data_IF_647093482379
#
_entry.id   IF_647093482379
#
_cell.length_a   1.000
_cell.length_b   1.000
_cell.length_c   1.000
_cell.angle_alpha   90.00
_cell.angle_beta   90.00
_cell.angle_gamma   90.00
#
_symmetry.space_group_name_H-M   'P 1'
#
loop_
_entity.id
_entity.type
_entity.pdbx_description
1 polymer ?
#
# COMPACT_ATOMS: atom_id res chain seq x y z
N UNK A 1 -32.15 4.78 -4.18
CA UNK A 1 -31.29 4.26 -3.55
C UNK A 1 -29.78 4.12 -5.19
N UNK A 2 -29.09 5.19 -5.13
CA UNK A 2 -28.28 5.13 -5.84
C UNK A 2 -27.04 4.50 -6.01
N UNK A 3 -26.56 3.19 -6.63
CA UNK A 3 -25.59 2.51 -6.60
C UNK A 3 -24.70 3.81 -7.76
N UNK A 4 -23.78 4.10 -6.79
CA UNK A 4 -22.30 4.27 -6.93
C UNK A 4 -21.07 3.72 -7.57
N UNK A 5 -21.58 3.31 -8.60
CA UNK A 5 -20.67 2.33 -9.69
C UNK A 5 -18.73 3.55 -9.79
N UNK A 6 -18.33 2.62 -8.83
CA UNK A 6 -16.99 3.12 -8.78
C UNK A 6 -16.32 2.72 -10.29
N UNK A 7 -15.58 3.78 -11.04
CA UNK A 7 -15.09 3.57 -12.44
C UNK A 7 -14.20 2.06 -12.41
N UNK A 8 -14.58 1.68 -13.77
CA UNK A 8 -13.25 0.35 -13.77
C UNK A 8 -11.85 1.26 -14.13
N UNK A 9 -11.35 0.33 -12.66
CA UNK A 9 -9.98 0.98 -12.42
C UNK A 9 -8.98 0.89 -13.88
N UNK A 10 -8.38 1.87 -13.90
CA UNK A 10 -7.15 1.55 -15.36
C UNK A 10 -6.41 0.45 -14.79
N UNK A 11 -5.29 -0.19 -16.03
CA UNK A 11 -4.92 -1.59 -15.65
C UNK A 11 -3.68 -0.64 -14.58
N UNK A 12 -3.15 -1.88 -13.91
CA UNK A 12 -1.92 -1.31 -12.93
C UNK A 12 -1.06 -0.60 -13.30
N UNK A 13 -0.81 0.87 -12.16
CA UNK A 13 0.53 1.51 -12.67
C UNK A 13 1.88 1.21 -13.20
N UNK A 14 2.27 1.83 -14.56
CA UNK A 14 3.34 0.89 -15.42
C UNK A 14 4.78 1.15 -14.22
N UNK A 15 5.26 -0.27 -14.38
CA UNK A 15 6.22 -0.51 -13.58
C UNK A 15 7.35 -0.32 -14.56
N UNK A 16 8.16 1.15 -13.80
CA UNK A 16 9.32 1.57 -15.43
C UNK A 16 9.88 2.78 -14.94
N UNK A 17 9.56 3.83 -14.13
CA UNK A 17 9.89 5.23 -13.39
C UNK A 17 10.43 5.09 -12.40
N UNK A 18 11.37 4.46 -12.46
CA UNK A 18 12.23 4.37 -11.20
C UNK A 18 12.48 6.25 -10.14
N UNK A 19 12.59 6.83 -11.02
CA UNK A 19 12.92 8.53 -10.40
C UNK A 19 11.39 8.79 -9.81
N UNK A 20 10.07 8.31 -10.30
CA UNK A 20 9.48 8.25 -9.65
C UNK A 20 8.65 7.70 -8.41
N UNK A 21 9.29 6.04 -8.73
CA UNK A 21 9.25 5.72 -7.58
C UNK A 21 9.84 6.04 -6.35
N UNK A 22 11.46 6.36 -6.77
CA UNK A 22 12.19 7.64 -5.49
C UNK A 22 11.51 8.30 -5.20
N UNK A 23 11.15 9.68 -5.98
CA UNK A 23 10.66 10.53 -5.38
C UNK A 23 9.16 10.07 -4.60
N UNK A 24 8.63 9.18 -4.66
CA UNK A 24 7.38 8.92 -3.78
C UNK A 24 7.66 8.30 -2.39
N UNK A 25 8.57 7.48 -2.70
CA UNK A 25 9.72 6.94 -1.29
C UNK A 25 9.60 8.22 -0.37
N UNK A 26 10.75 9.14 -0.89
CA UNK A 26 10.76 10.17 -0.26
C UNK A 26 9.66 10.98 0.36
N UNK A 27 8.56 11.20 -0.33
CA UNK A 27 7.33 11.56 0.01
C UNK A 27 6.52 11.09 1.33
N UNK A 28 6.41 9.75 0.79
CA UNK A 28 6.06 9.03 2.21
C UNK A 28 6.74 8.98 3.11
N UNK A 29 7.78 8.85 3.55
CA UNK A 29 9.06 8.84 4.51
C UNK A 29 8.93 10.40 5.31
N UNK A 30 8.81 11.26 3.91
CA UNK A 30 8.60 13.07 4.78
C UNK A 30 7.44 13.04 5.15
N UNK A 31 6.46 12.65 5.02
CA UNK A 31 5.18 12.92 5.62
C UNK A 31 5.06 12.20 6.72
N UNK A 32 6.23 10.70 7.63
CA UNK A 32 5.90 9.96 8.27
C UNK A 32 5.05 9.21 8.23
N UNK A 33 4.66 8.65 6.91
CA UNK A 33 4.00 7.92 6.56
C UNK A 33 4.42 6.03 6.97
N UNK A 34 4.83 5.58 7.98
CA UNK A 34 5.18 4.72 8.15
C UNK A 34 4.15 3.72 9.33
N UNK A 35 4.95 2.35 9.86
CA UNK A 35 4.46 1.79 10.42
C UNK A 35 4.07 2.18 11.62
N UNK A 36 4.69 3.49 12.53
CA UNK A 36 5.20 3.74 13.92
C UNK A 36 4.25 5.48 13.91
N UNK A 37 4.66 6.06 12.31
CA UNK A 37 3.77 6.87 12.12
C UNK A 37 1.88 6.81 11.98
N UNK A 38 1.95 5.98 11.38
CA UNK A 38 0.05 5.63 11.35
C UNK A 38 0.10 5.13 13.34
N UNK A 39 0.64 4.43 13.85
CA UNK A 39 0.17 4.23 15.25
C UNK A 39 0.18 4.96 15.96
N UNK A 40 0.98 6.27 16.00
CA UNK A 40 1.04 7.26 16.93
C UNK A 40 0.05 8.33 16.37
N UNK A 41 -0.46 8.39 14.91
CA UNK A 41 -1.83 9.56 14.19
C UNK A 41 -2.75 8.69 14.99
N UNK A 42 -3.45 7.62 14.41
CA UNK A 42 -4.25 6.79 14.89
C UNK A 42 -4.56 6.11 16.53
N UNK A 43 -3.21 6.00 17.03
CA UNK A 43 -3.69 5.41 18.29
C UNK A 43 -3.93 3.55 18.20
N UNK A 44 -3.41 2.96 19.11
CA UNK A 44 -3.87 1.71 19.32
C UNK A 44 -5.07 0.99 18.88
N UNK A 45 -5.98 1.77 19.15
CA UNK A 45 -7.59 0.96 19.00
C UNK A 45 -7.52 1.14 18.03
N UNK A 46 -7.73 2.30 16.79
CA UNK A 46 -7.86 2.26 15.68
C UNK A 46 -6.79 1.89 14.46
N UNK A 47 -5.82 1.57 14.73
CA UNK A 47 -4.61 0.76 14.37
C UNK A 47 -5.30 -0.15 13.96
N UNK A 48 -5.05 -1.22 15.40
CA UNK A 48 -5.99 -2.62 15.60
C UNK A 48 -7.56 -2.76 14.64
N UNK A 49 -7.96 -1.97 14.97
CA UNK A 49 -9.49 -1.74 14.09
C UNK A 49 -9.02 -1.76 12.67
N UNK A 50 -8.21 -0.90 11.75
CA UNK A 50 -8.31 -1.06 10.77
C UNK A 50 -7.46 -2.20 10.06
N UNK A 51 -6.68 -3.21 10.87
CA UNK A 51 -5.78 -4.09 10.37
C UNK A 51 -7.11 -5.28 10.55
N UNK A 52 -8.48 -5.30 10.59
CA UNK A 52 -9.50 -5.52 10.64
C UNK A 52 -10.77 -5.08 9.90
N UNK A 53 -10.13 -4.60 8.71
CA UNK A 53 -11.05 -4.09 7.81
C UNK A 53 -12.20 -2.84 8.68
N UNK A 54 -12.00 -2.51 9.47
CA UNK A 54 -13.04 -1.32 10.80
C UNK A 54 -12.50 -0.06 10.52
N UNK A 55 -12.89 0.82 9.40
CA UNK A 55 -12.40 1.97 9.17
C UNK A 55 -12.80 3.16 9.72
N UNK A 56 -14.26 3.14 10.27
CA UNK A 56 -14.49 4.23 11.01
C UNK A 56 -13.49 4.83 12.55
N UNK A 57 -13.01 4.23 12.60
CA UNK A 57 -11.90 4.69 14.35
C UNK A 57 -10.74 5.80 13.32
N UNK A 58 -10.09 5.18 12.18
CA UNK A 58 -8.92 5.79 11.39
C UNK A 58 -9.61 6.95 10.31
N UNK A 59 -10.76 7.22 9.81
CA UNK A 59 -11.90 8.31 9.45
C UNK A 59 -11.71 9.26 10.54
N UNK A 60 -12.14 8.61 11.85
CA UNK A 60 -12.57 10.17 12.69
C UNK A 60 -10.74 10.29 12.87
N UNK A 61 -10.37 10.12 13.58
CA UNK A 61 -8.68 9.66 13.54
C UNK A 61 -8.25 11.04 12.73
N UNK A 62 -8.28 10.89 11.17
CA UNK A 62 -7.75 10.98 10.31
C UNK A 62 -8.90 12.47 9.42
N UNK A 63 -9.46 13.72 10.64
CA UNK A 63 -9.46 14.60 9.87
C UNK A 63 -9.43 16.03 9.97
N UNK A 64 -8.29 15.88 10.35
CA UNK A 64 -7.78 17.27 9.96
C UNK A 64 -6.42 16.97 9.01
N UNK A 65 -5.83 17.99 8.93
CA UNK A 65 -5.32 18.67 6.94
C UNK A 65 -3.53 18.07 7.25
N UNK A 66 -2.91 17.32 8.12
CA UNK A 66 -1.98 17.10 8.56
C UNK A 66 -1.55 16.36 7.36
N UNK A 67 -0.22 16.22 6.34
CA UNK A 67 0.19 15.26 5.46
C UNK A 67 -0.18 13.69 5.86
N UNK A 68 0.21 13.47 6.90
CA UNK A 68 0.32 12.02 7.51
C UNK A 68 -1.24 11.55 6.87
N UNK A 69 -2.44 12.51 7.85
CA UNK A 69 -4.01 11.66 7.47
C UNK A 69 -4.10 12.24 6.43
N UNK A 70 -3.20 12.64 5.19
CA UNK A 70 -4.17 13.09 3.74
C UNK A 70 -3.68 11.63 3.20
N UNK A 71 -2.84 11.33 3.53
CA UNK A 71 -1.91 9.73 2.90
C UNK A 71 -2.72 8.71 3.65
N UNK A 72 -3.11 8.71 4.81
CA UNK A 72 -4.03 7.76 5.27
C UNK A 72 -5.45 7.27 4.51
N UNK A 73 -6.19 8.74 4.35
CA UNK A 73 -7.29 8.81 3.79
C UNK A 73 -7.37 8.29 2.20
N UNK A 74 -6.22 8.63 1.85
CA UNK A 74 -5.87 8.19 0.53
C UNK A 74 -5.69 6.81 0.07
N UNK A 75 -4.41 6.13 0.54
CA UNK A 75 -3.86 4.83 0.25
C UNK A 75 -4.75 3.95 1.42
N UNK A 76 -5.29 4.18 2.70
CA UNK A 76 -5.23 3.49 3.68
C UNK A 76 -7.30 3.32 3.37
N UNK A 77 -8.22 4.07 3.41
CA UNK A 77 -8.95 4.49 3.23
C UNK A 77 -9.60 4.58 2.23
N UNK A 78 -9.01 4.70 1.14
CA UNK A 78 -9.40 4.49 -0.13
C UNK A 78 -10.55 5.30 -0.74
N UNK A 79 -10.50 6.95 -0.06
CA UNK A 79 -11.24 8.27 0.05
C UNK A 79 -10.47 9.19 -0.76
N UNK A 80 -11.54 9.49 -1.81
CA UNK A 80 -11.39 11.03 -3.11
C UNK A 80 -10.51 12.41 -1.40
N UNK A 81 -9.51 12.27 -2.02
CA UNK A 81 -8.95 13.55 -1.26
C UNK A 81 -8.88 15.00 -2.17
N UNK A 82 -9.20 16.07 -2.02
CA UNK A 82 -8.76 17.25 -2.87
C UNK A 82 -7.48 17.28 -3.44
N UNK A 83 -7.49 17.44 -4.72
CA UNK A 83 -5.54 17.61 -5.62
C UNK A 83 -5.03 18.83 -4.76
N UNK A 84 -5.74 19.57 -4.59
CA UNK A 84 -4.37 20.67 -3.65
C UNK A 84 -3.61 20.00 -2.59
N UNK A 85 -4.66 19.10 -1.50
CA UNK A 85 -4.27 18.73 -0.28
C UNK A 85 -2.90 17.40 -0.75
N UNK A 86 -3.57 16.69 -1.68
CA UNK A 86 -2.40 15.83 -2.27
C UNK A 86 -1.15 16.47 -2.82
N UNK A 87 -1.37 17.26 -3.43
CA UNK A 87 -0.06 17.82 -4.17
C UNK A 87 0.63 18.55 -3.46
N UNK A 88 0.62 19.14 -2.08
CA UNK A 88 1.46 19.31 -1.28
C UNK A 88 2.16 18.59 -0.25
N UNK A 89 1.48 17.18 -0.72
CA UNK A 89 2.72 15.80 0.19
C UNK A 89 3.15 15.00 -1.11
N UNK A 90 2.58 14.86 -2.37
CA UNK A 90 3.36 13.58 -3.37
C UNK A 90 3.01 14.37 -5.04
N UNK A 91 4.15 13.98 -5.24
CA UNK A 91 4.54 14.32 -6.78
C UNK A 91 3.08 14.01 -7.84
N UNK A 92 2.17 14.95 -7.40
CA UNK A 92 0.94 14.26 -8.19
C UNK A 92 0.90 14.40 -9.42
N UNK A 93 0.99 14.94 -10.02
CA UNK A 93 1.69 14.96 -12.12
C UNK A 93 2.10 13.41 -12.10
N UNK A 94 2.72 13.52 -11.93
CA UNK A 94 3.60 11.81 -11.69
C UNK A 94 2.74 10.88 -11.59
N UNK A 95 2.20 11.13 -10.39
CA UNK A 95 1.18 9.57 -10.14
C UNK A 95 -0.17 9.74 -10.68
N UNK A 96 -0.72 11.13 -11.23
CA UNK A 96 -1.65 10.92 -12.39
C UNK A 96 -1.03 10.13 -13.66
N UNK A 97 -0.05 10.61 -14.23
CA UNK A 97 0.91 10.38 -15.35
C UNK A 97 0.81 8.99 -15.67
N UNK A 98 1.55 8.12 -13.86
CA UNK A 98 2.49 6.72 -14.04
C UNK A 98 0.77 5.88 -13.26
N UNK A 99 -0.46 6.56 -13.46
CA UNK A 99 -1.68 5.54 -13.00
C UNK A 99 -2.31 5.29 -11.58
N UNK A 100 -1.10 5.77 -10.82
CA UNK A 100 -1.43 5.28 -9.35
C UNK A 100 -2.78 6.25 -8.49
N UNK A 101 -2.57 7.62 -9.07
CA UNK A 101 -3.69 8.06 -8.82
C UNK A 101 -4.82 8.82 -10.07
N UNK A 102 -6.01 8.94 -10.05
CA UNK A 102 -6.83 9.15 -11.00
C UNK A 102 -8.01 9.98 -10.72
N UNK A 103 -7.88 11.04 -11.42
CA UNK A 103 -9.16 12.28 -10.54
C UNK A 103 -10.54 11.72 -10.57
N UNK A 104 -11.34 12.02 -9.45
CA UNK A 104 -12.31 11.76 -9.18
C UNK A 104 -13.07 13.15 -9.13
N UNK A 105 -14.12 13.59 -10.11
CA UNK A 105 -15.60 15.05 -9.98
C UNK A 105 -14.20 16.14 -10.29
N UNK A 106 -14.92 16.93 -9.61
CA UNK A 106 -13.94 18.49 -10.47
C UNK A 106 -12.24 18.60 -9.57
N UNK A 107 -11.72 18.15 -8.98
CA UNK A 107 -11.32 18.41 -7.99
C UNK A 107 -10.51 17.57 -6.83
N UNK A 108 -11.33 16.71 -7.24
CA UNK A 108 -10.11 15.20 -6.01
C UNK A 108 -9.71 14.42 -6.95
N UNK A 109 -8.97 13.73 -6.86
CA UNK A 109 -8.10 12.43 -6.64
C UNK A 109 -8.05 11.22 -5.83
N UNK A 110 -8.41 10.19 -6.27
CA UNK A 110 -8.71 8.92 -5.87
C UNK A 110 -7.42 7.74 -6.14
N UNK A 111 -6.70 6.70 -5.06
CA UNK A 111 -5.57 6.42 -5.59
C UNK A 111 -6.20 4.86 -6.67
N UNK A 112 -5.51 4.03 -6.93
CA UNK A 112 -5.69 3.19 -8.36
C UNK A 112 -5.31 2.26 -7.44
N UNK A 113 -3.89 2.06 -5.88
CA UNK A 113 -3.33 1.35 -5.52
C UNK A 113 -3.86 1.43 -4.10
N UNK A 114 -3.53 0.51 -3.27
CA UNK A 114 -3.30 0.57 -1.87
C UNK A 114 -1.34 -0.10 -1.57
N UNK A 115 -1.32 1.02 -0.67
CA UNK A 115 0.06 1.44 -0.10
C UNK A 115 0.13 1.35 1.53
N UNK A 116 1.01 0.27 2.35
CA UNK A 116 0.80 -0.22 3.05
C UNK A 116 2.56 0.06 3.68
N UNK A 117 2.81 0.88 4.66
CA UNK A 117 3.61 0.79 5.57
C UNK A 117 4.20 -0.64 6.62
N UNK A 118 5.20 -1.08 5.90
CA UNK A 118 5.90 -2.32 6.60
C UNK A 118 6.83 -2.26 7.62
N UNK A 119 6.84 -2.21 8.49
CA UNK A 119 8.34 -2.25 9.23
C UNK A 119 8.84 -3.89 8.91
N UNK A 120 10.07 -3.25 8.53
CA UNK A 120 11.15 -4.32 8.11
C UNK A 120 12.09 -4.73 9.46
N UNK A 121 12.29 -5.96 9.43
CA UNK A 121 13.06 -6.80 10.36
C UNK A 121 14.39 -6.18 11.09
N UNK A 122 14.93 -4.75 10.01
CA UNK A 122 16.11 -4.17 10.72
C UNK A 122 15.22 -2.83 11.56
N UNK A 123 14.38 -2.50 11.46
CA UNK A 123 14.04 -1.01 11.34
C UNK A 123 13.56 -0.32 10.42
N UNK A 124 13.69 -0.63 9.34
CA UNK A 124 12.94 -0.42 7.81
C UNK A 124 11.76 0.54 7.86
N UNK A 125 11.74 1.22 6.86
CA UNK A 125 10.34 1.71 6.37
C UNK A 125 10.20 1.13 5.28
N UNK A 126 9.00 -0.02 4.91
CA UNK A 126 8.96 -1.02 3.74
C UNK A 126 7.43 -0.28 3.07
N UNK A 127 7.26 -0.18 1.99
CA UNK A 127 6.19 -0.24 1.50
C UNK A 127 5.69 -1.11 0.70
N UNK A 128 4.55 -1.59 0.84
CA UNK A 128 4.02 -3.01 0.48
C UNK A 128 2.98 -2.39 -0.55
N UNK A 129 2.98 -2.78 -2.24
CA UNK A 129 2.14 -1.84 -3.31
C UNK A 129 0.94 -2.98 -3.49
N UNK A 130 -0.56 -2.75 -3.77
CA UNK A 130 -1.48 -3.71 -4.32
C UNK A 130 -2.10 -3.39 -4.39
N UNK A 131 -3.14 -4.54 -5.44
CA UNK A 131 -4.47 -3.84 -5.70
C UNK A 131 -5.83 -2.99 -4.93
N UNK A 132 -6.65 -2.78 -5.21
CA UNK A 132 -7.53 -2.38 -3.91
C UNK A 132 -8.21 -3.27 -3.25
N UNK A 133 -8.71 -2.88 -2.06
CA UNK A 133 -9.50 -4.40 -1.71
C UNK A 133 -8.74 -5.37 -1.56
N UNK A 134 -7.69 -5.22 -1.19
CA UNK A 134 -6.91 -6.51 -1.42
C UNK A 134 -6.13 -6.82 0.01
N UNK A 135 -6.02 -5.38 0.96
CA UNK A 135 -5.29 -5.94 2.39
C UNK A 135 -6.71 -5.77 3.40
N UNK A 136 -6.23 -7.06 3.97
CA UNK A 136 -7.13 -7.79 5.43
C UNK A 136 -8.06 -7.37 6.02
N UNK A 137 -9.06 -8.09 6.08
CA UNK A 137 -9.73 -8.59 7.42
C UNK A 137 -10.48 -9.86 6.83
N UNK A 138 -9.64 -10.65 7.44
CA UNK A 138 -9.58 -12.02 7.46
C UNK A 138 -10.55 -13.09 7.13
N UNK A 139 -12.31 -12.09 6.86
CA UNK A 139 -13.87 -12.40 6.15
C UNK A 139 -13.82 -11.96 5.14
N UNK A 140 -13.44 -10.74 4.48
CA UNK A 140 -14.28 -9.87 3.37
C UNK A 140 -14.11 -10.58 1.88
N UNK A 141 -13.50 -11.69 1.99
CA UNK A 141 -13.47 -12.29 0.89
C UNK A 141 -12.33 -11.46 -0.52
N UNK A 142 -12.11 -12.14 -1.95
CA UNK A 142 -11.59 -10.86 -2.77
C UNK A 142 -12.91 -10.42 -3.09
N UNK A 143 -12.14 -8.61 -3.36
CA UNK A 143 -12.85 -7.66 -3.60
C UNK A 143 -12.99 -7.52 -5.29
N UNK A 144 -12.04 -7.70 -6.06
CA UNK A 144 -12.90 -8.55 -7.41
C UNK A 144 -11.82 -10.18 -7.83
N UNK A 145 -12.31 -10.75 -8.68
CA UNK A 145 -11.94 -12.09 -8.98
C UNK A 145 -11.70 -11.93 -10.43
N UNK A 146 -10.94 -10.63 -11.19
CA UNK A 146 -10.24 -10.72 -11.84
C UNK A 146 -9.13 -11.46 -12.01
N UNK A 147 -9.05 -12.04 -13.43
CA UNK A 147 -7.53 -12.70 -13.63
C UNK A 147 -6.51 -11.49 -13.42
N UNK A 148 -5.32 -11.94 -12.46
CA UNK A 148 -4.42 -10.83 -11.92
C UNK A 148 -4.26 -9.83 -10.72
N UNK A 149 -4.99 -9.80 -10.18
CA UNK A 149 -4.83 -9.13 -9.14
C UNK A 149 -4.43 -9.63 -8.11
N UNK A 150 -3.51 -8.29 -7.13
CA UNK A 150 -2.07 -8.68 -6.82
C UNK A 150 -2.61 -8.58 -5.42
N UNK A 151 -2.14 -9.31 -3.91
CA UNK A 151 -3.10 -9.33 -2.94
C UNK A 151 -2.11 -8.39 -2.35
N UNK A 152 -1.96 -7.58 -1.28
CA UNK A 152 -1.10 -6.86 -0.43
C UNK A 152 -0.68 -7.62 0.71
N UNK A 153 -0.26 -7.30 2.14
CA UNK A 153 0.67 -8.17 2.90
C UNK A 153 -0.71 -9.20 3.67
N UNK A 154 -0.99 -10.01 3.82
CA UNK A 154 -2.13 -11.07 4.43
C UNK A 154 -1.37 -11.37 5.94
N UNK A 155 -2.16 -12.26 6.75
CA UNK A 155 -2.20 -13.17 7.83
C UNK A 155 -0.90 -14.13 7.42
N UNK A 156 -1.35 -14.54 6.27
CA UNK A 156 -1.02 -15.60 5.23
C UNK A 156 0.53 -15.23 5.73
N UNK A 157 0.96 -14.55 4.29
CA UNK A 157 2.20 -13.83 4.09
C UNK A 157 3.10 -13.07 5.33
N UNK A 158 2.34 -12.95 6.49
CA UNK A 158 3.19 -12.31 7.39
C UNK A 158 3.41 -13.49 8.58
N UNK A 159 2.54 -14.50 8.50
CA UNK A 159 2.82 -16.28 8.84
C UNK A 159 4.09 -16.85 8.02
N UNK A 160 3.86 -17.05 7.06
CA UNK A 160 5.29 -17.05 6.24
C UNK A 160 6.25 -16.65 6.54
N UNK A 161 5.80 -15.00 6.26
CA UNK A 161 7.89 -14.11 6.51
C UNK A 161 8.12 -14.57 8.03
N UNK A 162 7.22 -15.19 9.10
CA UNK A 162 7.44 -15.29 10.19
C UNK A 162 8.37 -16.98 10.20
N UNK A 163 8.22 -17.75 9.76
CA UNK A 163 8.57 -19.27 9.31
C UNK A 163 9.59 -19.52 8.58
N UNK A 164 9.74 -19.04 7.81
CA UNK A 164 11.13 -18.42 7.01
C UNK A 164 12.46 -18.76 7.83
N UNK A 165 12.98 -19.44 7.36
CA UNK A 165 14.71 -19.79 8.09
C UNK A 165 15.36 -18.75 7.08
N UNK A 166 16.14 -17.91 8.32
CA UNK A 166 16.49 -16.65 7.29
C UNK A 166 17.97 -17.11 7.55
N UNK A 167 18.52 -18.56 7.42
CA UNK A 167 20.24 -18.67 7.29
C UNK A 167 20.87 -18.45 6.06
N UNK A 168 22.16 -17.24 5.88
CA UNK A 168 22.42 -17.01 4.87
C UNK A 168 22.02 -17.73 3.81
N UNK A 169 22.08 -17.42 2.40
CA UNK A 169 22.06 -18.04 1.38
C UNK A 169 22.70 -17.35 0.20
N UNK A 170 23.26 -18.37 -0.90
CA UNK A 170 23.79 -17.73 -2.06
C UNK A 170 22.95 -16.78 -3.11
N UNK A 171 21.36 -17.73 -3.14
CA UNK A 171 20.57 -17.66 -4.00
C UNK A 171 19.21 -17.70 -3.39
N UNK A 172 17.70 -17.28 -3.18
CA UNK A 172 16.79 -17.00 -3.12
C UNK A 172 15.91 -17.58 -4.85
N UNK A 173 15.07 -18.23 -4.56
CA UNK A 173 14.03 -18.43 -5.56
C UNK A 173 12.23 -17.50 -4.64
N UNK A 174 11.59 -16.57 -5.13
CA UNK A 174 10.02 -16.50 -4.70
C UNK A 174 9.06 -17.28 -5.98
N UNK A 175 8.72 -17.91 -5.80
CA UNK A 175 7.90 -18.52 -7.02
C UNK A 175 6.33 -18.07 -6.58
N UNK A 176 5.62 -16.65 -7.10
CA UNK A 176 4.57 -16.55 -6.47
C UNK A 176 4.72 -14.95 -5.94
N UNK A 177 5.59 -14.17 -6.61
CA UNK A 177 5.81 -13.18 -5.70
C UNK A 177 4.66 -12.23 -5.45
N UNK A 178 3.59 -12.15 -5.80
CA UNK A 178 2.61 -11.09 -5.63
C UNK A 178 2.85 -10.10 -5.41
N UNK A 179 2.92 -9.24 -4.17
CA UNK A 179 3.53 -8.20 -3.65
C UNK A 179 4.74 -7.81 -3.04
N UNK A 180 5.37 -8.81 -3.38
CA UNK A 180 7.16 -8.74 -3.44
C UNK A 180 7.39 -9.10 -1.64
N UNK A 181 6.56 -8.80 -0.66
CA UNK A 181 6.72 -9.18 0.70
C UNK A 181 7.99 -10.30 0.61
N UNK A 182 7.85 -11.29 0.24
CA UNK A 182 8.63 -12.67 0.74
C UNK A 182 9.64 -12.58 0.04
N UNK A 183 9.87 -11.90 -0.93
CA UNK A 183 11.26 -11.03 -1.59
C UNK A 183 11.73 -10.22 -0.81
N UNK A 184 10.74 -9.06 -0.83
CA UNK A 184 11.44 -8.10 0.04
C UNK A 184 12.52 -8.73 1.34
N UNK A 185 11.83 -10.09 2.21
CA UNK A 185 12.71 -10.83 3.33
C UNK A 185 13.59 -11.28 2.86
N UNK A 186 14.00 -11.90 1.52
CA UNK A 186 14.85 -12.67 0.95
C UNK A 186 16.01 -11.90 0.90
N UNK A 187 15.69 -10.70 0.34
CA UNK A 187 16.92 -10.11 0.09
C UNK A 187 18.29 -10.14 1.24
N UNK A 188 17.27 -9.92 2.54
CA UNK A 188 17.72 -9.64 4.09
C UNK A 188 19.06 -10.42 3.95
N UNK A 189 18.86 -12.01 3.45
CA UNK A 189 19.71 -13.32 3.42
C UNK A 189 19.82 -14.05 2.65
N UNK A 190 20.00 -13.40 1.21
CA UNK A 190 19.88 -14.00 0.01
C UNK A 190 21.24 -12.67 -0.50
N UNK A 191 21.91 -13.36 -1.62
CA UNK A 191 22.97 -12.24 -2.40
C UNK A 191 22.26 -12.07 -3.61
N UNK A 192 21.29 -13.63 -4.08
CA UNK A 192 20.82 -13.02 -5.15
C UNK A 192 19.12 -13.49 -5.08
N UNK A 193 18.36 -12.88 -5.43
CA UNK A 193 16.46 -12.88 -5.60
C UNK A 193 16.05 -13.20 -7.04
N UNK A 194 15.74 -14.41 -7.21
CA UNK A 194 14.69 -14.52 -8.23
C UNK A 194 13.76 -14.40 -8.19
N UNK A 195 12.49 -13.50 -8.43
CA UNK A 195 11.38 -13.15 -8.34
C UNK A 195 10.23 -13.26 -9.26
N UNK A 196 9.04 -14.43 -9.41
CA UNK A 196 8.97 -14.99 -10.42
C UNK A 196 6.72 -15.08 -10.66
N UNK A 197 6.54 -14.41 -11.38
CA UNK A 197 4.82 -14.50 -11.34
C UNK A 197 4.05 -15.28 -12.83
N UNK A 198 2.40 -15.33 -12.35
CA UNK A 198 1.93 -15.72 -13.72
C UNK A 198 1.01 -14.37 -14.34
N UNK A 199 0.73 -13.67 -13.22
CA UNK A 199 -0.07 -12.39 -13.35
C UNK A 199 1.24 -11.04 -14.11
#
# INVERSE_FOLDING_TARGET
MSTSSLPTLPAAPVPGRPDVTARLRDALIGASFTADGLLELLGAPAYAALARSETVPALRATRGDAPLAVLVRLFLLQQPVPHARVADVLPVDACLETGWLVRVGSDEVAATVDVRPYGGPGGEDWFIVSDLGCAVGGAGGIGSRDEGVVLGVGGASTTLAGLTVRTPVASALDLGIGSGIQALHAVQHATLVTATNLN
#
